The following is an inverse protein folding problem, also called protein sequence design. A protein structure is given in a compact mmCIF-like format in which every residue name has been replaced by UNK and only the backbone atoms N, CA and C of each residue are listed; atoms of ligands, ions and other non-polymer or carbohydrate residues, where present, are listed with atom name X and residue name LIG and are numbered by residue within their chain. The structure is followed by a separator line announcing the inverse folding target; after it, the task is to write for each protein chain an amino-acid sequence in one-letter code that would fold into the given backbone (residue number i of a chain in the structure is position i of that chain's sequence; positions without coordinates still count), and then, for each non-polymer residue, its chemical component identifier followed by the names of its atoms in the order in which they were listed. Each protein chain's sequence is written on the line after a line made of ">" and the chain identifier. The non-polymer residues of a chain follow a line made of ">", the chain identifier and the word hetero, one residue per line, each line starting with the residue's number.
data_IF_950312734562
#
_entry.id   IF_950312734562
#
_cell.length_a   1.000
_cell.length_b   1.000
_cell.length_c   1.000
_cell.angle_alpha   90.00
_cell.angle_beta   90.00
_cell.angle_gamma   90.00
#
_symmetry.space_group_name_H-M   'P 1'
#
loop_
_entity.id
_entity.type
_entity.pdbx_description
1 polymer ?
#
# COMPACT_ATOMS: atom_id res chain seq x y z
N UNK A 1 -7.38 -15.70 6.64
CA UNK A 1 -8.10 -14.39 6.29
C UNK A 1 -9.09 -13.59 7.34
N UNK A 2 -8.50 -12.66 7.73
CA UNK A 2 -8.72 -11.83 8.96
C UNK A 2 -10.32 -11.53 8.73
N UNK A 3 -11.29 -11.88 9.57
CA UNK A 3 -12.94 -11.67 9.62
C UNK A 3 -13.29 -10.40 10.47
N UNK A 4 -12.28 -9.34 11.25
CA UNK A 4 -13.06 -8.29 11.89
C UNK A 4 -11.83 -7.92 12.53
N UNK A 5 -11.76 -6.32 12.23
CA UNK A 5 -10.88 -5.56 12.73
C UNK A 5 -11.46 -4.74 13.86
N UNK A 6 -10.57 -4.45 15.31
CA UNK A 6 -11.01 -3.49 16.63
C UNK A 6 -9.52 -2.56 16.49
N UNK A 7 -9.88 -1.15 16.97
CA UNK A 7 -8.67 -0.23 16.79
C UNK A 7 -9.53 0.29 17.81
N UNK A 8 -8.31 0.93 18.91
CA UNK A 8 -8.51 1.36 20.36
C UNK A 8 -7.12 2.46 20.19
N UNK A 9 -7.59 3.68 20.54
CA UNK A 9 -6.87 5.08 20.66
C UNK A 9 -5.92 5.37 19.84
N UNK A 10 -6.73 4.95 18.73
CA UNK A 10 -5.19 5.00 17.55
C UNK A 10 -5.89 6.83 16.31
N UNK A 11 -4.83 7.56 16.56
CA UNK A 11 -5.23 8.76 15.33
C UNK A 11 -6.92 9.52 15.49
N UNK A 12 -7.55 8.95 14.70
CA UNK A 12 -8.81 9.29 14.35
C UNK A 12 -9.93 8.70 15.06
N UNK A 13 -9.63 7.35 15.59
CA UNK A 13 -10.57 6.77 16.47
C UNK A 13 -10.00 6.48 18.23
N UNK A 14 -11.34 6.92 18.86
CA UNK A 14 -11.26 6.16 19.69
C UNK A 14 -11.69 5.21 20.31
N UNK A 15 -12.45 4.64 19.52
CA UNK A 15 -13.05 3.27 19.31
C UNK A 15 -13.41 3.21 18.51
N UNK A 16 -12.72 1.88 17.10
CA UNK A 16 -13.29 1.23 16.16
C UNK A 16 -13.35 0.02 15.79
N UNK A 17 -14.63 -0.18 15.10
CA UNK A 17 -14.99 -1.94 15.36
C UNK A 17 -15.14 -1.98 13.86
N UNK A 18 -14.86 -2.85 12.77
CA UNK A 18 -15.11 -3.23 11.72
C UNK A 18 -15.94 -4.73 11.94
N UNK A 19 -17.16 -5.18 11.89
CA UNK A 19 -17.67 -6.72 12.41
C UNK A 19 -17.27 -7.75 11.50
N UNK A 20 -16.94 -7.11 9.76
CA UNK A 20 -17.07 -7.74 8.19
C UNK A 20 -16.25 -7.51 8.18
N UNK A 21 -15.14 -8.32 7.64
CA UNK A 21 -14.00 -8.12 6.53
C UNK A 21 -14.24 -9.11 5.50
N UNK A 22 -14.23 -9.03 4.50
CA UNK A 22 -14.35 -10.12 3.08
C UNK A 22 -13.02 -10.10 2.53
N UNK A 23 -12.69 -10.84 1.90
CA UNK A 23 -11.03 -11.22 1.09
C UNK A 23 -10.60 -9.76 0.17
N UNK A 24 -11.61 -8.90 0.24
CA UNK A 24 -11.21 -7.32 -0.31
C UNK A 24 -12.50 -6.78 -0.43
N UNK A 25 -12.07 -5.29 0.36
CA UNK A 25 -12.84 -4.55 1.35
C UNK A 25 -12.21 -3.01 0.25
N UNK A 26 -13.25 -2.78 0.55
CA UNK A 26 -13.44 -1.31 -0.29
C UNK A 26 -14.11 -0.13 1.06
N UNK A 27 -13.62 1.07 1.31
CA UNK A 27 -13.26 1.68 2.33
C UNK A 27 -13.48 3.11 1.82
N UNK A 28 -14.76 3.65 1.58
CA UNK A 28 -15.42 4.90 0.83
C UNK A 28 -15.41 6.14 2.05
N UNK A 29 -15.74 7.14 1.61
CA UNK A 29 -16.46 7.89 2.59
C UNK A 29 -15.41 9.41 2.09
N UNK A 30 -16.08 10.44 3.26
CA UNK A 30 -15.29 11.95 3.24
C UNK A 30 -13.64 12.03 3.27
N UNK A 31 -13.27 12.75 2.80
CA UNK A 31 -11.66 13.51 2.73
C UNK A 31 -11.58 13.45 4.09
N UNK A 32 -10.39 13.18 4.86
CA UNK A 32 -10.04 13.35 6.56
C UNK A 32 -10.64 13.01 7.53
N UNK A 33 -11.33 11.72 6.78
CA UNK A 33 -12.14 11.01 8.46
C UNK A 33 -11.99 9.82 8.54
N UNK A 34 -10.19 9.53 8.90
CA UNK A 34 -9.54 8.66 8.79
C UNK A 34 -9.46 7.27 8.53
N UNK A 35 -9.57 7.43 6.73
CA UNK A 35 -9.69 6.21 5.86
C UNK A 35 -8.18 5.56 5.61
N UNK A 36 -6.89 6.82 5.49
CA UNK A 36 -5.82 6.35 5.94
C UNK A 36 -5.43 5.66 6.89
N UNK A 37 -6.02 6.10 8.16
CA UNK A 37 -5.19 5.69 9.50
C UNK A 37 -6.05 4.47 9.80
N UNK A 38 -6.91 3.70 9.03
CA UNK A 38 -7.52 1.98 9.15
C UNK A 38 -6.36 1.49 8.23
N UNK A 39 -5.86 1.83 7.30
CA UNK A 39 -4.69 1.39 6.49
C UNK A 39 -3.32 1.25 7.38
N UNK A 40 -3.10 2.58 8.24
CA UNK A 40 -1.73 2.58 9.27
C UNK A 40 -2.29 1.69 10.04
N UNK A 41 -3.05 1.45 10.68
CA UNK A 41 -3.13 0.95 11.82
C UNK A 41 -3.40 -0.90 11.54
N UNK A 42 -3.67 -1.33 10.33
CA UNK A 42 -3.31 -2.66 9.80
C UNK A 42 -2.33 -2.97 9.36
N UNK A 43 -1.67 -2.04 8.71
CA UNK A 43 0.52 -1.95 8.90
C UNK A 43 0.82 -2.14 9.70
N UNK A 44 0.49 -1.50 11.08
CA UNK A 44 1.52 -1.65 12.34
C UNK A 44 0.69 -2.88 12.82
N UNK A 45 -0.63 -3.52 12.72
CA UNK A 45 -1.16 -5.35 13.32
C UNK A 45 -0.16 -5.93 12.35
N UNK A 46 -0.32 -6.32 11.41
CA UNK A 46 0.89 -6.79 10.48
C UNK A 46 2.39 -6.81 10.47
N UNK A 47 3.05 -5.93 10.72
CA UNK A 47 4.01 -5.35 11.10
C UNK A 47 4.64 -5.95 12.76
N UNK A 48 3.66 -6.28 13.23
CA UNK A 48 4.12 -6.60 14.54
C UNK A 48 4.61 -5.43 15.18
N UNK A 49 3.69 -4.23 15.31
CA UNK A 49 4.31 -2.48 15.60
C UNK A 49 5.49 -2.37 15.21
N UNK A 50 6.34 -2.91 14.26
CA UNK A 50 7.51 -2.55 13.80
C UNK A 50 7.92 -1.01 13.98
N UNK A 51 9.00 -0.77 14.60
CA UNK A 51 9.74 0.78 14.40
C UNK A 51 10.02 1.62 12.99
N UNK A 52 10.08 0.53 12.48
CA UNK A 52 10.45 0.97 10.79
C UNK A 52 9.12 1.22 10.24
N UNK A 53 8.08 0.37 10.24
CA UNK A 53 6.62 0.51 9.96
C UNK A 53 6.17 2.03 10.54
N UNK A 54 6.75 2.02 11.88
CA UNK A 54 5.64 3.16 12.24
C UNK A 54 6.77 4.60 11.65
N UNK A 55 8.25 4.35 11.68
CA UNK A 55 8.77 5.57 11.21
C UNK A 55 8.27 5.84 9.71
N UNK A 56 8.17 4.77 9.14
CA UNK A 56 7.33 5.57 7.86
C UNK A 56 6.15 5.84 7.58
N UNK A 57 5.15 5.44 8.33
CA UNK A 57 3.74 6.54 8.59
C UNK A 57 4.06 7.51 9.61
N UNK A 58 5.12 7.89 10.26
CA UNK A 58 4.90 9.38 10.57
C UNK A 58 5.73 9.88 9.32
N UNK A 59 6.62 9.74 8.98
CA UNK A 59 7.34 10.15 8.09
C UNK A 59 6.54 10.49 6.64
N UNK A 60 5.59 9.89 6.38
CA UNK A 60 4.78 10.04 4.96
C UNK A 60 3.36 11.18 5.34
N UNK A 61 3.30 11.71 7.02
CA UNK A 61 2.72 12.52 7.47
C UNK A 61 3.62 13.88 7.66
N UNK A 62 4.64 13.78 7.43
CA UNK A 62 5.97 14.82 8.12
C UNK A 62 6.14 15.08 8.95
N UNK A 63 5.42 13.74 10.00
CA UNK A 63 5.58 13.77 11.85
C UNK A 63 6.96 13.32 12.12
N UNK A 64 8.07 12.87 11.40
CA UNK A 64 9.30 12.58 11.78
C UNK A 64 10.15 14.01 12.22
N UNK A 65 9.98 15.19 11.37
CA UNK A 65 10.59 16.30 11.96
C UNK A 65 10.74 16.84 13.49
N UNK A 66 9.20 16.15 13.69
CA UNK A 66 9.15 16.81 15.43
C UNK A 66 9.75 15.96 16.54
N UNK A 67 10.43 14.56 16.12
CA UNK A 67 11.07 13.91 16.84
C UNK A 67 12.84 13.86 16.40
N UNK A 68 13.33 14.67 15.43
CA UNK A 68 14.65 14.62 15.58
C UNK A 68 15.02 15.67 16.29
N UNK A 69 13.92 17.11 17.40
CA UNK A 69 14.35 17.94 17.36
C UNK A 69 15.01 17.50 19.37
N UNK A 70 15.28 16.52 19.93
CA UNK A 70 15.70 16.15 20.49
C UNK A 70 17.15 15.19 20.39
N UNK A 71 17.74 14.86 19.57
CA UNK A 71 18.96 14.06 19.09
C UNK A 71 19.04 12.81 19.47
N UNK A 72 17.88 11.90 20.06
CA UNK A 72 17.76 10.33 19.40
C UNK A 72 15.75 10.35 18.98
N UNK A 73 15.60 9.27 18.04
CA UNK A 73 14.19 8.42 18.15
C UNK A 73 13.90 7.82 19.35
N UNK A 74 13.30 8.64 19.76
CA UNK A 74 12.44 7.23 20.97
C UNK A 74 11.13 6.76 20.64
N UNK A 75 11.10 5.42 20.46
CA UNK A 75 9.43 4.68 20.04
C UNK A 75 8.27 5.01 21.10
N UNK A 76 8.77 5.71 22.48
CA UNK A 76 7.59 5.86 23.47
C UNK A 76 7.06 7.21 23.07
N UNK A 77 8.37 8.40 22.40
CA UNK A 77 7.41 9.60 21.30
C UNK A 77 7.02 8.80 20.19
N UNK A 78 7.75 8.91 19.59
CA UNK A 78 6.96 8.39 18.37
C UNK A 78 5.31 7.32 18.43
N UNK A 79 4.98 6.81 19.29
CA UNK A 79 3.75 5.57 19.55
C UNK A 79 2.74 7.44 20.17
N UNK A 80 3.19 8.22 20.77
CA UNK A 80 2.51 9.06 21.02
C UNK A 80 1.85 10.04 20.10
N UNK A 81 2.62 10.21 18.76
CA UNK A 81 1.78 10.84 17.36
C UNK A 81 0.85 9.79 17.35
N UNK A 82 0.79 8.72 17.34
CA UNK A 82 -0.31 7.49 16.58
C UNK A 82 -1.52 7.66 18.07
N UNK A 83 -1.48 8.33 19.11
CA UNK A 83 -2.27 8.10 20.20
C UNK A 83 -3.52 9.37 19.40
N UNK A 84 -5.00 8.60 19.84
CA UNK A 84 -6.31 9.28 19.61
C UNK A 84 -5.91 10.29 20.69
N UNK A 85 -6.33 11.97 20.78
CA UNK A 85 -6.27 12.81 20.67
C UNK A 85 -5.45 13.18 22.13
N UNK A 86 -4.06 13.93 21.01
CA UNK A 86 -2.56 14.46 21.65
C UNK A 86 -3.15 15.33 23.05
N UNK A 87 -2.72 14.67 24.31
CA UNK A 87 -2.64 15.34 25.41
C UNK A 87 -1.39 15.84 25.57
N UNK A 88 -1.00 17.61 25.63
CA UNK A 88 -0.25 18.16 25.74
C UNK A 88 -0.04 18.64 27.47
N UNK A 89 0.23 17.93 28.05
CA UNK A 89 0.55 17.42 29.77
C UNK A 89 1.43 16.91 30.58
N UNK A 90 2.32 17.37 31.13
CA UNK A 90 3.66 17.13 31.51
C UNK A 90 3.06 15.71 32.83
N UNK A 91 2.27 14.92 32.85
CA UNK A 91 1.97 13.54 33.56
C UNK A 91 1.12 12.56 32.62
N UNK A 92 1.97 11.82 31.79
CA UNK A 92 1.76 11.07 30.83
C UNK A 92 1.49 9.51 31.15
N UNK A 93 -0.04 9.75 31.49
CA UNK A 93 -0.74 8.12 31.33
C UNK A 93 -0.95 7.92 29.66
N UNK A 94 0.20 7.31 29.03
CA UNK A 94 0.22 6.65 27.48
C UNK A 94 -1.34 5.65 27.89
N UNK A 95 -2.31 6.23 26.78
CA UNK A 95 -3.36 5.67 26.55
C UNK A 95 -2.75 4.40 25.83
N UNK A 96 -3.05 3.30 25.83
CA UNK A 96 -2.39 1.97 25.07
C UNK A 96 -3.19 2.00 23.70
N UNK A 97 -2.34 2.07 22.80
CA UNK A 97 -3.02 1.81 21.16
C UNK A 97 -3.38 0.13 21.28
N UNK A 98 -4.30 -0.58 20.78
CA UNK A 98 -4.92 -1.77 20.70
C UNK A 98 -5.43 -1.98 19.37
N UNK A 99 -4.91 -2.63 18.47
CA UNK A 99 -5.38 -2.96 16.93
C UNK A 99 -5.56 -4.60 17.33
N UNK A 100 -6.59 -4.94 17.42
CA UNK A 100 -6.81 -6.80 17.30
C UNK A 100 -7.23 -7.10 15.60
N UNK A 101 -6.88 -8.17 15.41
CA UNK A 101 -7.11 -8.72 14.41
C UNK A 101 -8.09 -10.14 14.60
N UNK A 102 -8.80 -10.61 14.23
CA UNK A 102 -9.89 -11.95 14.79
C UNK A 102 -10.03 -12.77 13.71
N UNK A 103 -9.73 -14.41 13.89
CA UNK A 103 -9.98 -15.27 12.76
C UNK A 103 -11.27 -15.90 13.29
N UNK A 104 -12.81 -16.12 12.95
CA UNK A 104 -13.25 -16.78 13.94
C UNK A 104 -13.86 -16.47 15.16
N UNK A 105 -13.52 -15.04 15.63
CA UNK A 105 -13.81 -14.37 16.97
C UNK A 105 -12.42 -15.23 17.47
N UNK A 106 -11.75 -15.64 17.39
CA UNK A 106 -10.53 -15.88 18.13
C UNK A 106 -9.41 -14.67 17.94
N UNK A 107 -9.12 -13.95 18.92
CA UNK A 107 -7.96 -13.20 18.83
C UNK A 107 -6.42 -13.85 18.36
N UNK A 108 -6.11 -12.89 16.96
CA UNK A 108 -4.50 -13.90 16.17
C UNK A 108 -3.33 -13.09 17.13
N UNK A 109 -2.82 -14.03 17.63
CA UNK A 109 -1.77 -13.32 18.71
C UNK A 109 -0.60 -12.90 17.37
N UNK A 110 -0.05 -11.45 17.38
CA UNK A 110 0.29 -10.83 16.25
C UNK A 110 1.90 -11.36 15.60
N UNK A 111 1.67 -12.76 14.65
CA UNK A 111 2.67 -12.97 13.69
C UNK A 111 2.92 -12.42 13.10
N UNK A 112 4.17 -12.14 12.80
CA UNK A 112 4.41 -10.72 11.27
C UNK A 112 3.84 -11.22 9.38
N UNK A 113 2.98 -10.65 9.66
CA UNK A 113 2.63 -10.75 8.06
C UNK A 113 2.83 -9.91 6.99
N UNK A 114 3.07 -10.77 5.84
CA UNK A 114 3.70 -9.46 4.77
C UNK A 114 2.40 -8.85 4.53
N UNK A 115 3.03 -7.73 3.65
CA UNK A 115 2.20 -6.65 3.54
C UNK A 115 2.89 -5.68 2.63
N UNK A 116 1.95 -5.07 1.16
CA UNK A 116 2.41 -4.09 0.50
C UNK A 116 1.21 -3.15 0.60
N UNK A 117 1.87 -1.78 0.91
CA UNK A 117 1.52 -0.66 0.71
C UNK A 117 1.27 0.38 -0.38
N UNK A 118 0.51 0.38 -0.96
CA UNK A 118 0.39 1.25 -2.40
C UNK A 118 -0.29 2.34 -1.73
N UNK A 119 0.05 3.26 -2.50
CA UNK A 119 -0.34 4.74 -2.44
C UNK A 119 0.17 5.46 -3.83
N UNK A 120 -0.45 6.78 -4.25
CA UNK A 120 -0.51 7.62 -5.05
C UNK A 120 0.93 7.78 -5.39
N UNK A 121 2.20 8.17 -4.25
CA UNK A 121 3.10 8.34 -4.21
C UNK A 121 4.39 6.94 -4.40
N UNK A 122 3.79 5.70 -3.41
CA UNK A 122 4.56 4.71 -4.11
C UNK A 122 4.45 3.75 -5.39
N UNK A 123 3.07 4.47 -5.97
CA UNK A 123 3.29 3.43 -7.39
C UNK A 123 3.65 4.02 -8.60
N UNK A 124 4.01 5.46 -8.30
CA UNK A 124 4.67 6.35 -9.38
C UNK A 124 6.25 6.27 -8.67
N UNK A 125 6.81 5.42 -7.60
CA UNK A 125 8.19 5.46 -7.29
C UNK A 125 8.77 4.06 -8.22
N UNK A 126 9.33 4.91 -9.33
CA UNK A 126 10.28 3.72 -10.30
C UNK A 126 11.08 2.41 -10.09
N UNK A 127 11.56 2.91 -8.08
CA UNK A 127 12.26 1.98 -7.90
C UNK A 127 11.66 1.00 -7.30
N UNK A 128 10.78 1.54 -6.52
CA UNK A 128 9.28 0.72 -6.28
C UNK A 128 9.33 -0.93 -7.00
N UNK A 129 8.60 -0.16 -7.70
CA UNK A 129 8.02 -0.85 -8.83
C UNK A 129 8.94 -1.44 -9.49
N UNK A 130 10.32 -1.52 -9.51
CA UNK A 130 11.60 -2.31 -9.94
C UNK A 130 11.93 -3.25 -8.95
N UNK A 131 11.63 -3.06 -8.13
CA UNK A 131 12.01 -4.19 -7.11
C UNK A 131 11.01 -4.89 -7.11
N UNK A 132 9.42 -4.52 -6.95
CA UNK A 132 8.15 -5.28 -7.22
C UNK A 132 8.54 -6.01 -8.54
N UNK A 133 8.94 -6.09 -9.86
CA UNK A 133 9.13 -6.46 -10.89
C UNK A 133 10.33 -7.64 -10.97
N UNK A 134 11.69 -7.29 -9.97
CA UNK A 134 12.52 -7.98 -9.72
C UNK A 134 12.41 -9.41 -9.39
N UNK A 135 11.25 -9.14 -8.06
CA UNK A 135 10.73 -10.54 -7.31
C UNK A 135 9.83 -11.68 -7.99
N UNK A 136 9.05 -11.29 -9.25
CA UNK A 136 8.57 -11.66 -10.14
C UNK A 136 9.00 -12.41 -11.33
N UNK A 137 10.07 -11.62 -11.61
CA UNK A 137 11.21 -12.41 -13.18
C UNK A 137 11.63 -13.62 -13.30
N UNK A 138 11.04 -14.35 -14.93
CA UNK A 138 11.23 -15.64 -14.80
C UNK A 138 10.86 -16.33 -13.65
N UNK A 139 9.09 -16.10 -13.26
CA UNK A 139 8.30 -16.75 -13.26
C UNK A 139 6.86 -16.85 -13.03
N UNK A 140 5.69 -17.73 -12.96
CA UNK A 140 4.57 -17.85 -13.87
C UNK A 140 4.07 -16.80 -13.40
N UNK A 141 4.33 -15.54 -12.19
CA UNK A 141 3.52 -14.28 -12.33
C UNK A 141 3.88 -13.41 -12.87
N UNK A 142 4.79 -13.53 -13.85
CA UNK A 142 5.09 -12.77 -15.03
C UNK A 142 4.34 -12.57 -15.56
N UNK A 143 3.35 -13.51 -15.99
CA UNK A 143 2.37 -14.07 -16.96
C UNK A 143 1.01 -13.83 -15.98
N UNK A 144 1.11 -13.33 -15.01
CA UNK A 144 -0.36 -13.19 -14.34
C UNK A 144 -0.30 -11.92 -14.63
N UNK A 145 0.63 -10.73 -14.07
CA UNK A 145 0.87 -9.68 -15.01
C UNK A 145 0.50 -8.79 -15.73
N UNK A 146 0.87 -9.80 -16.90
CA UNK A 146 0.17 -9.44 -18.21
C UNK A 146 -0.73 -9.58 -18.77
N UNK A 147 -1.42 -11.02 -17.96
CA UNK A 147 -2.89 -10.91 -18.41
C UNK A 147 -3.99 -10.05 -17.85
N UNK A 148 -3.33 -9.33 -16.30
CA UNK A 148 -3.89 -8.19 -16.02
C UNK A 148 -3.54 -6.56 -16.98
N UNK A 149 -2.59 -6.49 -17.15
CA UNK A 149 -2.75 -5.15 -18.22
C UNK A 149 -3.55 -5.83 -19.52
N UNK A 150 -3.41 -7.23 -20.21
CA UNK A 150 -4.48 -7.71 -21.36
C UNK A 150 -5.58 -6.99 -20.83
N UNK A 151 -6.28 -6.60 -19.84
CA UNK A 151 -7.61 -6.11 -19.75
C UNK A 151 -7.84 -4.77 -19.99
N UNK A 152 -6.82 -4.08 -20.41
CA UNK A 152 -7.05 -2.53 -20.65
C UNK A 152 -6.20 -2.50 -22.20
N UNK A 153 -5.10 -3.20 -21.90
CA UNK A 153 -4.49 -3.04 -24.17
C UNK A 153 -4.51 -4.42 -23.85
N UNK A 154 -5.32 -5.52 -24.71
CA UNK A 154 -5.39 -6.37 -24.87
C UNK A 154 -4.12 -7.31 -26.17
N UNK A 155 -3.60 -5.68 -26.46
CA UNK A 155 -2.17 -6.16 -27.66
C UNK A 155 -0.79 -6.42 -26.66
N UNK A 156 -1.31 -6.35 -25.45
CA UNK A 156 0.38 -6.39 -24.26
C UNK A 156 0.92 -7.85 -24.77
N UNK A 157 2.25 -8.49 -25.65
CA UNK A 157 3.20 -9.45 -25.74
C UNK A 157 3.61 -9.98 -24.78
N UNK A 158 4.37 -8.90 -24.14
CA UNK A 158 5.22 -8.48 -22.48
C UNK A 158 5.66 -7.72 -22.17
N UNK A 159 6.29 -7.73 -21.45
CA UNK A 159 6.70 -6.72 -20.63
C UNK A 159 8.21 -7.08 -19.83
N UNK A 160 9.20 -5.49 -19.53
CA UNK A 160 10.47 -5.93 -19.36
C UNK A 160 10.76 -4.45 -19.05
N UNK A 161 12.00 -4.56 -18.02
CA UNK A 161 12.14 -3.46 -16.92
C UNK A 161 13.68 -2.92 -17.89
N UNK A 162 14.01 -1.32 -18.13
CA UNK A 162 15.32 -1.34 -18.82
C UNK A 162 15.97 0.02 -18.07
N UNK A 163 17.03 0.69 -18.09
CA UNK A 163 17.39 1.58 -17.50
C UNK A 163 17.11 2.68 -18.13
N UNK A 164 16.42 3.75 -16.95
CA UNK A 164 15.97 4.94 -17.25
C UNK A 164 17.34 5.83 -17.79
N UNK A 165 16.91 6.19 -19.11
CA UNK A 165 18.24 7.48 -19.87
C UNK A 165 18.14 8.42 -19.13
N UNK A 166 17.28 8.91 -18.34
CA UNK A 166 17.10 10.05 -17.62
C UNK A 166 17.65 10.15 -16.43
N UNK A 167 17.85 8.58 -15.72
CA UNK A 167 18.01 8.71 -14.15
C UNK A 167 18.92 7.44 -13.95
N UNK A 168 19.90 7.77 -13.61
CA UNK A 168 20.91 6.96 -12.83
C UNK A 168 20.23 5.95 -12.26
N UNK A 169 20.57 4.74 -12.37
CA UNK A 169 20.54 3.64 -11.32
C UNK A 169 18.71 3.61 -10.90
N UNK A 170 17.84 3.84 -11.91
CA UNK A 170 16.48 3.78 -12.25
C UNK A 170 15.79 2.60 -13.30
N UNK A 171 14.74 2.15 -13.33
CA UNK A 171 14.59 1.15 -14.31
C UNK A 171 13.38 1.58 -14.69
N UNK A 172 12.74 1.85 -15.98
CA UNK A 172 11.52 2.01 -16.43
C UNK A 172 10.98 0.64 -17.15
N UNK A 173 9.54 1.08 -16.87
CA UNK A 173 8.93 -0.30 -18.02
C UNK A 173 8.59 0.21 -19.27
N UNK A 174 9.07 -0.70 -20.13
CA UNK A 174 9.30 -1.09 -21.58
C UNK A 174 8.13 -2.30 -22.02
N UNK A 175 7.08 -2.01 -22.62
CA UNK A 175 6.31 -2.78 -23.34
C UNK A 175 5.90 -3.25 -24.78
N UNK A 176 6.00 -4.75 -25.45
CA UNK A 176 5.81 -4.57 -26.49
C UNK A 176 4.49 -5.43 -26.95
N UNK A 177 3.89 -4.39 -27.92
CA UNK A 177 2.45 -4.85 -28.15
C UNK A 177 2.66 -5.89 -29.98
N UNK A 178 1.35 -6.45 -30.03
CA UNK A 178 1.22 -7.27 -31.11
C UNK A 178 1.59 -6.28 -32.27
N UNK A 179 0.57 -5.28 -32.17
CA UNK A 179 0.73 -3.98 -33.37
C UNK A 179 2.17 -3.30 -33.55
N UNK A 180 2.80 -3.09 -32.60
CA UNK A 180 4.19 -2.37 -32.88
C UNK A 180 5.54 -3.18 -33.26
N UNK A 181 6.31 -3.18 -33.97
CA UNK A 181 7.81 -3.89 -33.85
C UNK A 181 8.70 -4.26 -32.99
N UNK A 182 8.09 -2.47 -32.33
CA UNK A 182 9.70 -2.24 -31.70
C UNK A 182 8.69 -2.03 -30.37
N UNK A 183 9.38 -2.31 -29.15
CA UNK A 183 8.95 -1.81 -27.57
C UNK A 183 8.76 -0.33 -27.35
N UNK A 184 7.68 0.20 -26.64
CA UNK A 184 7.40 1.27 -26.55
C UNK A 184 7.59 1.52 -24.74
N UNK A 185 7.39 2.79 -24.35
CA UNK A 185 7.22 3.03 -22.84
C UNK A 185 5.92 2.64 -22.63
N UNK A 186 6.11 2.28 -21.21
CA UNK A 186 4.20 2.00 -20.47
C UNK A 186 4.08 2.97 -20.55
N UNK A 187 4.57 4.22 -20.43
CA UNK A 187 3.47 5.65 -20.37
C UNK A 187 3.05 6.14 -21.57
N UNK A 188 3.62 5.71 -22.63
CA UNK A 188 3.06 6.16 -23.43
C UNK A 188 1.88 5.88 -23.45
N UNK A 189 1.12 4.08 -23.01
CA UNK A 189 -0.16 3.85 -23.03
C UNK A 189 -0.93 5.05 -22.64
N UNK A 190 -0.29 5.82 -21.46
CA UNK A 190 -1.01 6.88 -20.17
C UNK A 190 -1.23 6.13 -18.98
N UNK A 191 -1.21 7.11 -18.35
CA UNK A 191 -1.26 7.38 -16.80
C UNK A 191 -1.64 6.10 -16.13
N UNK A 192 -3.03 5.82 -16.34
CA UNK A 192 -3.74 4.42 -15.82
C UNK A 192 -3.15 3.02 -16.49
N UNK A 193 -2.08 2.98 -17.39
CA UNK A 193 -1.14 1.82 -17.53
C UNK A 193 -0.35 1.46 -16.78
N UNK A 194 0.69 2.55 -16.44
CA UNK A 194 1.69 2.70 -15.10
C UNK A 194 1.06 2.60 -13.50
N UNK A 195 -0.40 3.08 -13.16
CA UNK A 195 -0.79 2.52 -12.19
C UNK A 195 -1.57 1.26 -12.11
N UNK A 196 -1.93 0.24 -13.29
CA UNK A 196 -2.29 -1.09 -13.43
C UNK A 196 -1.26 -1.89 -13.38
N UNK A 197 -0.39 -1.58 -13.73
CA UNK A 197 1.38 -2.36 -13.49
C UNK A 197 1.68 -2.49 -12.15
N UNK A 198 1.66 -0.84 -11.57
CA UNK A 198 1.90 -1.53 -9.65
C UNK A 198 1.12 -1.48 -8.94
N UNK A 199 -0.33 -1.75 -9.34
CA UNK A 199 -1.42 -2.38 -8.88
C UNK A 199 -1.22 -4.02 -8.94
N UNK A 200 -1.26 -4.11 -10.32
CA UNK A 200 -0.40 -5.87 -10.73
C UNK A 200 0.27 -6.21 -9.83
N UNK A 201 1.61 -5.17 -9.91
CA UNK A 201 3.07 -5.59 -9.33
C UNK A 201 2.49 -6.24 -7.49
N UNK A 202 1.71 -5.27 -7.13
CA UNK A 202 1.56 -5.49 -5.83
C UNK A 202 0.67 -6.43 -5.65
N UNK A 203 -0.03 -6.84 -6.42
CA UNK A 203 -0.95 -7.89 -6.27
C UNK A 203 -0.60 -9.12 -6.01
N UNK A 204 0.61 -9.55 -7.55
CA UNK A 204 1.49 -10.75 -7.42
C UNK A 204 1.73 -10.71 -6.23
N UNK A 205 2.90 -10.05 -6.12
CA UNK A 205 4.08 -9.99 -4.56
C UNK A 205 3.12 -10.02 -3.04
N UNK A 206 1.45 -9.49 -3.22
CA UNK A 206 1.04 -9.70 -1.93
C UNK A 206 0.52 -11.21 -1.33
N UNK A 207 1.21 -12.23 -2.01
CA UNK A 207 0.32 -13.65 -2.02
C UNK A 207 0.64 -13.95 -0.70
N UNK A 208 -0.31 -14.72 -0.18
CA UNK A 208 -0.56 -14.93 1.41
C UNK A 208 -0.87 -13.72 2.43
N UNK A 209 -0.64 -12.63 2.04
CA UNK A 209 -0.56 -11.15 2.79
C UNK A 209 -1.58 -10.53 2.80
N UNK A 210 -1.05 -9.48 3.06
CA UNK A 210 -2.33 -8.28 2.80
C UNK A 210 -1.60 -7.19 1.77
N UNK A 211 -2.62 -6.64 1.00
CA UNK A 211 -2.49 -5.77 -0.45
C UNK A 211 -3.19 -4.33 0.74
N UNK A 212 -2.31 -3.61 1.03
CA UNK A 212 -3.44 -2.30 1.58
C UNK A 212 -3.37 -1.51 0.18
N UNK A 213 -3.97 -0.62 -0.35
CA UNK A 213 -3.61 0.20 -1.28
C UNK A 213 -4.83 1.53 -0.74
N UNK A 214 -3.67 2.71 -0.56
CA UNK A 214 -4.50 4.47 -0.19
C UNK A 214 -4.72 5.10 -1.66
N UNK A 215 -5.92 5.90 -1.88
CA UNK A 215 -6.49 6.19 -2.50
C UNK A 215 -6.29 5.72 -4.12
N UNK A 216 -7.03 4.29 -3.98
CA UNK A 216 -7.22 3.82 -5.48
C UNK A 216 -7.73 4.25 -6.47
N UNK A 217 -8.69 5.17 -6.43
CA UNK A 217 -8.97 6.27 -6.95
C UNK A 217 -8.05 7.11 -8.27
N UNK A 218 -7.05 7.89 -7.35
CA UNK A 218 -6.77 8.97 -7.75
C UNK A 218 -5.75 8.50 -8.95
N UNK A 219 -5.74 9.52 -10.16
CA UNK A 219 -4.85 9.14 -11.30
C UNK A 219 -4.89 8.27 -11.88
N UNK A 220 -6.13 7.16 -11.95
CA UNK A 220 -6.83 6.38 -12.88
C UNK A 220 -7.70 6.99 -13.55
N UNK A 221 -8.06 7.11 -15.19
CA UNK A 221 -8.76 7.79 -15.95
C UNK A 221 -10.31 7.41 -15.78
N UNK A 222 -11.31 7.96 -15.76
CA UNK A 222 -12.94 7.25 -15.14
C UNK A 222 -13.07 5.85 -16.37
N UNK A 223 -12.51 5.74 -17.75
CA UNK A 223 -12.63 4.74 -18.26
C UNK A 223 -11.94 3.66 -18.13
N UNK A 224 -10.55 3.53 -16.78
CA UNK A 224 -9.69 2.62 -16.88
C UNK A 224 -10.31 2.11 -15.39
N UNK A 225 -11.54 2.88 -14.63
CA UNK A 225 -11.48 2.69 -13.41
C UNK A 225 -12.63 1.39 -13.46
N UNK A 226 -13.37 1.29 -14.53
CA UNK A 226 -14.25 0.18 -14.52
C UNK A 226 -13.56 -1.41 -14.76
N UNK A 227 -12.65 -1.34 -15.38
CA UNK A 227 -11.21 -2.23 -15.60
C UNK A 227 -10.38 -2.74 -14.82
N UNK A 228 -10.22 -2.13 -13.58
CA UNK A 228 -9.46 -2.03 -12.06
C UNK A 228 -10.76 -2.55 -11.66
N UNK A 229 -11.81 -2.03 -11.33
CA UNK A 229 -12.95 -3.51 -10.70
C UNK A 229 -12.81 -4.80 -11.12
N UNK A 230 -12.93 -4.76 -12.60
CA UNK A 230 -12.86 -5.93 -12.93
C UNK A 230 -11.81 -7.03 -12.54
N UNK A 231 -10.19 -6.21 -11.85
CA UNK A 231 -9.50 -6.62 -12.08
C UNK A 231 -9.64 -7.35 -9.83
N UNK A 232 -10.31 -6.65 -9.55
CA UNK A 232 -10.47 -6.71 -8.31
C UNK A 232 -11.53 -8.00 -8.05
N UNK A 233 -12.76 -7.50 -8.48
CA UNK A 233 -13.93 -8.26 -8.15
C UNK A 233 -13.98 -9.05 -9.19
#
# INVERSE_FOLDING_TARGET
>A
MLDSLEIHNFRAFEHLLIEKLGRVNLIVGKNNVGKTCVLEALQLYASDSSSFVMKKILASRNELAFLEKEGQFSLVYAAQYLVHRRENTESLRIKHITIKAFLNSSEVASKKISFIFVSDKNINDKKKVSELWDNIYLTDLEEDVINILRIIEPNVKSIGFVEDKQEKNKRVPMVRLSTSKTPVLLSSLGEGMNRLLGIALALVNSKDGFLLVDEIDNGIHYSAQSDLWRLIF
#
